data_IF_168947139684
#
_entry.id   IF_168947139684
#
_cell.length_a   1.000
_cell.length_b   1.000
_cell.length_c   1.000
_cell.angle_alpha   90.00
_cell.angle_beta   90.00
_cell.angle_gamma   90.00
#
_symmetry.space_group_name_H-M   'P 1'
#
loop_
_entity.id
_entity.type
_entity.pdbx_description
1 polymer ?
#
# COMPACT_ATOMS: atom_id res chain seq x y z
N UNK A 1 8.60 0.93 -27.58
CA UNK A 1 8.96 -0.16 -26.82
C UNK A 1 9.87 -1.13 -27.27
N UNK A 2 10.64 -0.83 -28.18
CA UNK A 2 12.11 -2.07 -28.69
C UNK A 2 13.16 -1.26 -27.66
N UNK A 3 13.36 -0.12 -27.07
CA UNK A 3 14.16 0.45 -26.29
C UNK A 3 13.92 -0.66 -24.68
N UNK A 4 12.53 -0.78 -24.25
CA UNK A 4 12.36 -1.62 -23.11
C UNK A 4 12.68 -2.98 -23.06
N UNK A 5 12.58 -3.31 -24.39
CA UNK A 5 13.01 -4.96 -25.05
C UNK A 5 14.35 -5.24 -24.54
N UNK A 6 15.62 -4.54 -25.06
CA UNK A 6 17.02 -4.54 -24.97
C UNK A 6 17.12 -4.55 -23.30
N UNK A 7 16.45 -4.41 -22.48
CA UNK A 7 16.27 -4.35 -21.03
C UNK A 7 15.53 -5.67 -20.16
N UNK A 8 14.96 -6.51 -21.23
CA UNK A 8 14.53 -7.48 -20.28
C UNK A 8 15.26 -8.46 -19.71
N UNK A 9 15.71 -8.73 -20.09
CA UNK A 9 16.94 -9.92 -19.11
C UNK A 9 16.88 -9.61 -17.48
N UNK A 10 17.22 -8.00 -17.87
CA UNK A 10 17.70 -6.81 -16.45
C UNK A 10 16.26 -6.88 -15.91
N UNK A 11 15.13 -6.71 -16.23
CA UNK A 11 13.79 -6.02 -15.74
C UNK A 11 13.18 -7.21 -15.02
N UNK A 12 13.29 -8.21 -15.57
CA UNK A 12 12.91 -9.74 -15.10
C UNK A 12 13.64 -10.27 -13.96
N UNK A 13 15.02 -9.60 -14.20
CA UNK A 13 15.88 -10.34 -12.83
C UNK A 13 15.37 -8.95 -11.58
N UNK A 14 15.24 -8.20 -11.64
CA UNK A 14 14.99 -7.02 -11.01
C UNK A 14 13.39 -7.10 -10.23
N UNK A 15 12.71 -7.76 -11.27
CA UNK A 15 11.09 -8.34 -10.97
C UNK A 15 11.63 -9.20 -10.06
N UNK A 16 12.26 -10.17 -10.49
CA UNK A 16 12.29 -11.83 -9.61
C UNK A 16 12.33 -11.45 -8.09
N UNK A 17 13.27 -10.92 -7.84
CA UNK A 17 14.20 -10.28 -6.74
C UNK A 17 13.16 -9.38 -5.65
N UNK A 18 12.40 -8.41 -6.62
CA UNK A 18 10.99 -7.64 -6.12
C UNK A 18 9.98 -8.32 -5.56
N UNK A 19 9.77 -9.42 -6.28
CA UNK A 19 8.32 -10.29 -5.74
C UNK A 19 9.10 -11.04 -4.73
N UNK A 20 10.23 -11.96 -4.70
CA UNK A 20 10.87 -12.96 -4.01
C UNK A 20 10.55 -11.64 -2.66
N UNK A 21 11.29 -11.01 -2.57
CA UNK A 21 11.67 -9.82 -1.23
C UNK A 21 9.57 -9.48 -0.87
N UNK A 22 9.13 -8.80 -1.68
CA UNK A 22 8.09 -8.80 -1.14
C UNK A 22 7.24 -9.71 -0.12
N UNK A 23 7.29 -11.21 -1.63
CA UNK A 23 6.80 -12.27 -0.50
C UNK A 23 7.44 -12.78 0.87
N UNK A 24 8.62 -12.55 1.16
CA UNK A 24 9.49 -12.99 2.30
C UNK A 24 9.18 -11.49 3.51
N UNK A 25 8.85 -9.73 2.73
CA UNK A 25 8.39 -9.27 3.72
C UNK A 25 6.77 -9.52 4.52
N UNK A 26 5.81 -9.74 3.37
CA UNK A 26 4.11 -10.33 4.02
C UNK A 26 4.15 -11.05 5.11
N UNK A 27 5.33 -12.53 4.83
CA UNK A 27 5.53 -13.68 5.30
C UNK A 27 6.19 -13.23 6.80
N UNK A 28 7.36 -12.31 7.09
CA UNK A 28 8.03 -12.27 8.10
C UNK A 28 6.84 -10.70 9.03
N UNK A 29 5.88 -10.16 8.05
CA UNK A 29 5.38 -8.54 8.95
C UNK A 29 3.60 -9.88 9.53
N UNK A 30 3.45 -11.03 9.17
CA UNK A 30 2.33 -12.13 9.45
C UNK A 30 2.80 -13.02 10.96
N UNK A 31 4.56 -13.18 10.59
CA UNK A 31 4.88 -14.82 11.08
C UNK A 31 6.01 -13.88 12.40
N UNK A 32 6.41 -13.20 12.41
CA UNK A 32 7.31 -12.53 13.85
C UNK A 32 6.92 -11.24 14.43
N UNK A 33 7.05 -11.42 15.75
CA UNK A 33 6.53 -10.40 16.64
C UNK A 33 6.66 -9.20 15.89
N UNK A 34 5.69 -8.40 17.09
CA UNK A 34 5.92 -6.70 16.43
C UNK A 34 7.01 -5.97 16.56
N UNK A 35 7.18 -6.76 17.73
CA UNK A 35 8.92 -5.62 18.21
C UNK A 35 9.82 -6.08 17.81
N UNK A 36 10.17 -6.96 16.91
CA UNK A 36 10.90 -7.18 15.86
C UNK A 36 11.08 -6.17 14.55
N UNK A 37 10.08 -6.37 13.62
CA UNK A 37 9.57 -6.17 12.74
C UNK A 37 8.97 -4.83 12.77
N UNK A 38 8.27 -4.52 13.81
CA UNK A 38 7.84 -2.65 13.96
C UNK A 38 8.81 -1.69 14.59
N UNK A 39 10.27 -2.08 14.80
CA UNK A 39 11.21 -1.41 14.82
C UNK A 39 11.82 -0.75 13.42
N UNK A 40 11.84 -1.73 12.19
CA UNK A 40 12.49 -1.54 10.94
C UNK A 40 11.35 -1.08 10.22
N UNK A 41 10.11 -1.65 9.98
CA UNK A 41 9.16 -1.17 9.62
C UNK A 41 7.92 -0.57 10.32
N UNK A 42 7.94 0.92 10.65
CA UNK A 42 6.77 0.93 11.37
C UNK A 42 5.27 0.62 10.68
N UNK A 43 4.47 0.75 11.40
CA UNK A 43 3.09 0.05 10.75
C UNK A 43 3.19 -0.92 9.53
N UNK A 44 4.25 -1.70 10.28
CA UNK A 44 4.13 -3.26 9.47
C UNK A 44 2.99 -3.71 9.52
N UNK A 45 1.74 -3.66 10.69
CA UNK A 45 0.64 -4.10 11.15
C UNK A 45 -0.16 -4.08 10.36
N UNK A 46 0.00 -3.16 9.29
CA UNK A 46 -1.29 -2.63 8.36
C UNK A 46 -1.10 -3.89 7.29
N UNK A 47 0.06 -4.71 6.69
CA UNK A 47 0.01 -5.74 6.04
C UNK A 47 -0.42 -7.08 6.58
N UNK A 48 -0.97 -7.22 8.00
CA UNK A 48 -1.66 -8.38 8.48
C UNK A 48 -3.51 -8.50 7.79
N UNK A 49 -3.87 -9.44 7.48
CA UNK A 49 -5.45 -9.65 7.21
C UNK A 49 -5.90 -8.50 8.23
N UNK A 50 -5.92 -8.98 9.46
CA UNK A 50 -7.26 -8.16 10.62
C UNK A 50 -7.12 -6.78 10.16
N UNK A 51 -5.83 -5.97 10.10
CA UNK A 51 -6.18 -4.59 9.71
C UNK A 51 -6.24 -4.11 8.17
N UNK A 52 -5.99 -5.41 7.39
CA UNK A 52 -6.41 -4.46 6.13
C UNK A 52 -8.06 -4.60 5.54
N UNK A 53 -9.03 -5.63 6.36
CA UNK A 53 -10.13 -5.58 6.34
C UNK A 53 -10.78 -4.44 7.17
N UNK A 54 -9.81 -3.45 8.00
CA UNK A 54 -10.27 -2.57 8.52
C UNK A 54 -10.28 -1.38 7.58
N UNK A 55 -10.80 -0.93 7.37
CA UNK A 55 -10.80 0.56 6.24
C UNK A 55 -10.61 1.79 6.74
N UNK A 56 -11.03 1.94 7.83
CA UNK A 56 -11.20 2.85 9.44
C UNK A 56 -9.63 2.87 9.38
N UNK A 57 -8.80 2.43 9.82
CA UNK A 57 -7.39 1.78 10.33
C UNK A 57 -6.60 1.81 8.75
N UNK A 58 -6.95 1.83 8.03
CA UNK A 58 -6.24 1.90 6.71
C UNK A 58 -6.53 3.48 6.29
N UNK A 59 -7.39 3.70 5.74
CA UNK A 59 -7.48 5.02 5.95
C UNK A 59 -7.24 6.22 6.76
N UNK A 60 -7.29 5.85 7.86
CA UNK A 60 -6.27 6.93 9.03
C UNK A 60 -4.81 6.98 8.35
N UNK A 61 -4.57 4.90 8.77
CA UNK A 61 -2.96 5.34 7.88
C UNK A 61 -2.33 6.17 7.02
N UNK A 62 -2.88 5.68 5.99
CA UNK A 62 -2.95 6.39 4.82
C UNK A 62 -3.05 7.66 4.87
N UNK A 63 -4.04 8.55 5.51
CA UNK A 63 -3.81 9.69 5.36
C UNK A 63 -2.99 10.22 6.38
N UNK A 64 -2.53 9.52 7.64
CA UNK A 64 -1.26 9.87 8.27
C UNK A 64 -0.13 10.05 8.37
N UNK A 65 0.08 8.98 6.95
CA UNK A 65 1.47 8.76 5.95
C UNK A 65 1.77 9.37 5.16
N UNK A 66 0.68 10.12 4.62
CA UNK A 66 0.56 11.22 3.52
C UNK A 66 0.04 12.29 3.06
N UNK A 67 1.17 13.23 3.87
CA UNK A 67 0.87 14.85 4.21
C UNK A 67 1.29 15.39 3.38
N UNK A 68 2.15 15.37 2.53
CA UNK A 68 2.67 15.85 1.42
C UNK A 68 1.83 15.62 0.11
N UNK A 69 2.40 16.70 -0.77
CA UNK A 69 1.73 17.06 -2.25
C UNK A 69 2.19 15.61 -3.16
N UNK A 70 3.23 15.35 -2.52
CA UNK A 70 4.52 14.62 -3.40
C UNK A 70 4.22 13.20 -3.15
N UNK A 71 3.80 12.77 -1.93
CA UNK A 71 3.16 11.41 -1.29
C UNK A 71 1.87 11.33 -1.91
N UNK A 72 0.98 12.70 -1.90
CA UNK A 72 -0.44 11.90 -2.56
C UNK A 72 -0.43 11.77 -4.15
N UNK A 73 0.58 12.57 -5.16
CA UNK A 73 0.31 11.97 -5.97
C UNK A 73 1.06 10.55 -6.54
N UNK A 74 2.17 10.07 -5.70
CA UNK A 74 2.44 8.83 -5.92
C UNK A 74 1.90 7.55 -5.18
N UNK A 75 0.76 7.85 -4.64
CA UNK A 75 -0.08 6.84 -4.50
C UNK A 75 -1.71 7.10 -5.44
N UNK A 76 -1.64 8.73 -5.87
CA UNK A 76 -2.89 8.35 -6.62
C UNK A 76 -2.78 7.02 -7.83
N UNK A 77 -1.55 6.52 -8.32
CA UNK A 77 -0.84 5.93 -9.66
C UNK A 77 -1.57 4.19 -9.32
N UNK A 78 -1.90 3.91 -8.22
CA UNK A 78 -1.88 2.77 -7.38
C UNK A 78 -3.71 2.11 -8.24
N UNK A 79 -4.59 2.84 -8.63
CA UNK A 79 -5.22 2.45 -9.35
C UNK A 79 -5.17 2.13 -10.55
N UNK A 80 -4.16 2.92 -11.38
CA UNK A 80 -3.51 2.28 -12.76
C UNK A 80 -2.33 0.97 -12.35
N UNK A 81 -1.68 1.27 -11.38
CA UNK A 81 -1.20 -0.38 -10.79
C UNK A 81 -2.17 -1.63 -10.46
N UNK A 82 -3.41 -1.07 -9.95
CA UNK A 82 -4.24 -2.82 -10.04
C UNK A 82 -4.40 -3.37 -11.61
N UNK A 83 -4.40 -2.05 -12.57
CA UNK A 83 -4.64 -2.84 -14.10
C UNK A 83 -3.34 -3.67 -13.97
N UNK A 84 -2.22 -2.45 -13.67
CA UNK A 84 -0.73 -3.81 -14.05
C UNK A 84 -0.41 -4.97 -13.52
N UNK A 85 -1.41 -5.05 -12.58
CA UNK A 85 -1.51 -6.44 -11.44
C UNK A 85 -1.98 -7.18 -12.17
N UNK A 86 -3.31 -6.60 -12.51
CA UNK A 86 -4.29 -7.62 -13.39
C UNK A 86 -3.56 -8.14 -15.22
N UNK A 87 -2.83 -7.39 -15.33
CA UNK A 87 -1.92 -8.17 -15.81
C UNK A 87 -1.04 -9.36 -16.04
N UNK A 88 -0.38 -8.71 -15.05
CA UNK A 88 0.56 -9.55 -14.71
C UNK A 88 -0.11 -11.67 -14.00
N UNK A 89 -1.52 -11.16 -13.72
CA UNK A 89 -1.90 -12.00 -12.84
C UNK A 89 -2.57 -12.98 -14.52
N UNK A 90 -2.56 -12.04 -15.52
CA UNK A 90 -3.07 -13.13 -16.32
C UNK A 90 -1.72 -13.46 -17.58
N UNK A 91 -0.83 -13.20 -17.04
CA UNK A 91 0.44 -13.38 -17.86
C UNK A 91 0.58 -14.93 -16.96
N UNK A 92 0.30 -15.11 -15.71
CA UNK A 92 0.86 -15.99 -14.75
C UNK A 92 -0.32 -17.50 -15.34
N UNK A 93 -1.74 -16.97 -15.32
CA UNK A 93 -2.95 -17.97 -15.70
C UNK A 93 -3.90 -17.28 -15.42
N UNK A 94 -4.83 -17.58 -17.10
CA UNK A 94 -5.52 -16.66 -16.75
C UNK A 94 -6.81 -16.92 -15.58
N UNK A 95 -6.60 -17.97 -14.81
CA UNK A 95 -7.88 -18.34 -13.69
C UNK A 95 -7.21 -17.19 -12.32
N UNK A 96 -6.04 -16.57 -12.44
CA UNK A 96 -5.76 -15.76 -11.55
C UNK A 96 -5.85 -14.18 -10.94
N UNK A 97 -6.76 -13.78 -12.37
CA UNK A 97 -7.25 -12.66 -12.06
C UNK A 97 -8.96 -13.07 -11.41
N UNK A 98 -9.60 -13.71 -11.72
CA UNK A 98 -10.73 -14.19 -10.54
C UNK A 98 -10.29 -14.15 -8.91
N UNK A 99 -9.42 -14.98 -8.83
CA UNK A 99 -8.73 -15.36 -7.40
C UNK A 99 -8.80 -14.14 -6.70
N UNK A 100 -8.20 -13.01 -7.50
CA UNK A 100 -8.23 -11.51 -7.16
C UNK A 100 -9.63 -10.72 -7.14
N UNK A 101 -10.39 -11.23 -8.28
CA UNK A 101 -11.74 -10.29 -7.36
C UNK A 101 -12.80 -11.21 -6.69
N UNK A 102 -12.76 -12.48 -6.24
CA UNK A 102 -13.18 -13.28 -5.09
C UNK A 102 -12.83 -12.54 -4.18
N UNK A 103 -11.28 -12.12 -3.91
CA UNK A 103 -10.28 -11.69 -2.95
C UNK A 103 -11.00 -10.46 -2.58
N UNK A 104 -11.33 -9.72 -3.54
CA UNK A 104 -11.92 -7.99 -3.23
C UNK A 104 -13.27 -8.37 -2.82
N UNK A 105 -13.94 -9.40 -3.34
CA UNK A 105 -15.36 -9.59 -2.78
C UNK A 105 -15.59 -9.99 -1.53
N UNK A 106 -14.69 -10.94 -1.04
CA UNK A 106 -14.26 -11.29 0.19
C UNK A 106 -13.89 -9.97 1.32
N UNK A 107 -13.00 -9.59 0.63
CA UNK A 107 -12.61 -8.10 1.28
C UNK A 107 -13.62 -6.99 1.63
N UNK A 108 -14.62 -7.13 0.72
CA UNK A 108 -15.62 -6.26 0.74
C UNK A 108 -16.48 -6.59 1.90
N UNK A 109 -16.75 -7.80 2.17
CA UNK A 109 -18.11 -8.78 2.75
C UNK A 109 -17.27 -8.34 4.57
N UNK A 110 -16.08 -8.10 4.49
CA UNK A 110 -15.60 -8.48 5.66
C UNK A 110 -15.61 -6.65 6.26
N UNK A 111 -15.43 -5.56 5.09
CA UNK A 111 -15.03 -4.18 5.39
C UNK A 111 -16.81 -4.10 5.95
N UNK A 112 -17.71 -4.86 5.32
CA UNK A 112 -19.08 -4.75 6.17
C UNK A 112 -20.10 -3.38 5.91
N UNK A 113 -19.34 -2.49 4.89
CA UNK A 113 -20.36 -1.37 3.77
C UNK A 113 -20.18 -2.16 2.57
N UNK A 114 -21.61 -2.01 2.38
CA UNK A 114 -21.99 -3.00 1.34
C UNK A 114 -22.10 -1.81 -0.09
N UNK A 115 -22.22 -0.39 0.22
CA UNK A 115 -22.53 0.38 -0.87
C UNK A 115 -21.16 0.51 -1.11
N UNK A 116 -20.13 0.42 -0.44
CA UNK A 116 -18.33 0.84 -0.74
C UNK A 116 -18.29 -0.70 -1.55
N UNK A 117 -18.27 -1.72 -0.70
CA UNK A 117 -18.04 -3.10 -1.54
C UNK A 117 -18.38 -3.29 -2.68
N UNK A 118 -19.88 -3.09 -3.51
CA UNK A 118 -20.26 -2.86 -4.67
C UNK A 118 -19.55 -2.18 -5.23
N UNK A 119 -19.17 -1.23 -5.14
CA UNK A 119 -18.26 0.05 -5.77
C UNK A 119 -17.09 -0.47 -5.78
N UNK A 120 -16.47 -0.90 -4.91
CA UNK A 120 -15.02 -1.30 -5.10
C UNK A 120 -15.01 -2.87 -5.48
N UNK A 121 -15.99 -3.55 -5.86
CA UNK A 121 -16.04 -4.66 -6.85
C UNK A 121 -16.44 -3.81 -8.07
N UNK A 122 -16.90 -2.95 -8.92
CA UNK A 122 -17.07 -2.39 -9.72
C UNK A 122 -15.39 -1.84 -10.00
N UNK A 123 -14.39 -1.22 -9.50
CA UNK A 123 -13.29 -0.69 -9.70
C UNK A 123 -12.67 -1.77 -10.31
N UNK A 124 -12.57 -2.70 -9.28
CA UNK A 124 -12.17 -4.10 -10.00
C UNK A 124 -12.29 -4.85 -11.56
N UNK A 125 -13.62 -4.99 -11.74
CA UNK A 125 -14.04 -5.01 -12.97
C UNK A 125 -13.52 -4.52 -13.77
N UNK A 126 -13.49 -2.77 -13.53
CA UNK A 126 -12.83 -1.94 -14.76
C UNK A 126 -11.36 -1.78 -14.91
N UNK A 127 -10.44 -2.13 -13.50
CA UNK A 127 -9.29 -2.40 -13.60
C UNK A 127 -8.65 -3.64 -14.39
N UNK A 128 -9.24 -4.93 -14.20
CA UNK A 128 -9.50 -6.39 -15.19
C UNK A 128 -9.60 -6.10 -16.55
N UNK A 129 -11.08 -5.08 -16.64
CA UNK A 129 -10.92 -4.89 -17.86
C UNK A 129 -10.11 -3.95 -18.92
N UNK A 130 -9.79 -2.92 -18.28
CA UNK A 130 -8.74 -2.16 -18.63
C UNK A 130 -7.16 -3.16 -19.33
N UNK A 131 -7.06 -4.29 -18.23
CA UNK A 131 -5.83 -4.96 -18.32
C UNK A 131 -5.96 -5.65 -19.43
N UNK A 132 -7.15 -6.26 -19.69
CA UNK A 132 -7.46 -6.77 -21.26
C UNK A 132 -7.21 -6.35 -21.89
N UNK A 133 -7.92 -5.26 -22.18
CA UNK A 133 -7.64 -3.81 -23.25
C UNK A 133 -6.06 -3.72 -23.46
N UNK A 134 -5.38 -3.32 -22.64
CA UNK A 134 -3.73 -3.39 -22.61
C UNK A 134 -3.21 -4.69 -23.09
N UNK A 135 -3.25 -5.73 -22.97
CA UNK A 135 -2.95 -7.09 -23.62
C UNK A 135 -3.45 -6.83 -24.89
N UNK A 136 -4.55 -6.31 -25.38
CA UNK A 136 -5.22 -6.53 -26.84
C UNK A 136 -4.39 -5.74 -27.69
N UNK A 137 -4.44 -4.47 -26.91
CA UNK A 137 -3.23 -3.79 -27.68
C UNK A 137 -1.81 -3.64 -27.57
N UNK A 138 -1.38 -4.47 -26.82
CA UNK A 138 -0.03 -3.87 -26.88
C UNK A 138 1.02 -5.68 -27.45
N UNK A 139 -0.12 -6.71 -27.05
CA UNK A 139 0.28 -8.23 -26.70
C UNK A 139 0.57 -8.62 -25.41
N UNK A 140 0.48 -9.67 -25.61
CA UNK A 140 0.80 -10.16 -23.63
C UNK A 140 2.49 -9.70 -23.35
N UNK A 141 3.23 -10.21 -24.16
CA UNK A 141 5.20 -10.43 -23.91
C UNK A 141 5.05 -8.52 -23.11
N UNK A 142 4.62 -7.58 -24.65
CA UNK A 142 4.90 -6.25 -24.63
C UNK A 142 4.26 -5.58 -23.02
N UNK A 143 2.82 -6.05 -22.60
CA UNK A 143 2.19 -5.71 -21.63
C UNK A 143 2.73 -6.39 -20.60
N UNK A 144 3.52 -7.20 -19.95
CA UNK A 144 3.84 -7.89 -19.00
C UNK A 144 5.42 -7.04 -18.76
N UNK A 145 5.99 -6.25 -20.54
CA UNK A 145 7.70 -5.83 -19.70
C UNK A 145 7.28 -4.66 -19.48
N UNK A 146 6.11 -3.67 -19.84
CA UNK A 146 5.63 -2.48 -19.14
C UNK A 146 5.11 -2.67 -17.84
N UNK A 147 4.10 -3.84 -17.31
CA UNK A 147 4.02 -3.81 -16.00
C UNK A 147 4.80 -3.85 -14.98
N UNK A 148 5.80 -4.78 -15.54
CA UNK A 148 6.99 -4.92 -14.29
C UNK A 148 8.04 -3.74 -14.00
N UNK A 149 7.77 -2.92 -15.14
CA UNK A 149 9.05 -1.70 -15.30
C UNK A 149 7.98 -0.82 -14.70
N UNK A 150 6.32 -0.50 -14.63
CA UNK A 150 5.69 0.63 -14.38
C UNK A 150 5.87 0.19 -12.91
N UNK A 151 5.35 -0.86 -12.60
CA UNK A 151 4.66 -0.94 -11.07
C UNK A 151 6.48 -1.18 -9.91
N UNK A 152 7.48 -1.45 -10.95
CA UNK A 152 8.86 -1.49 -9.67
C UNK A 152 9.03 0.48 -9.56
N UNK A 153 8.95 1.02 -10.75
CA UNK A 153 8.95 2.52 -10.96
C UNK A 153 7.94 3.06 -10.02
N UNK A 154 6.29 3.01 -9.86
CA UNK A 154 5.55 2.72 -8.58
C UNK A 154 6.11 3.11 -7.29
N UNK A 155 6.88 1.41 -7.14
CA UNK A 155 7.31 1.23 -5.44
C UNK A 155 8.38 2.51 -5.24
N UNK A 156 9.05 2.49 -6.46
CA UNK A 156 10.52 3.42 -6.07
C UNK A 156 9.50 4.43 -5.79
N UNK A 157 9.10 5.33 -6.45
CA UNK A 157 8.80 6.72 -6.60
C UNK A 157 8.23 6.69 -5.50
N UNK A 158 7.07 6.45 -4.84
CA UNK A 158 6.09 6.05 -3.72
C UNK A 158 7.43 6.14 -2.40
N UNK A 159 8.38 5.56 -2.51
CA UNK A 159 9.83 5.36 -1.37
C UNK A 159 9.95 6.53 -1.14
N UNK A 160 10.43 7.03 -2.80
CA UNK A 160 11.53 8.06 -2.22
C UNK A 160 10.31 9.62 -1.94
N UNK A 161 9.31 9.47 -2.21
CA UNK A 161 8.38 10.56 -1.94
C UNK A 161 8.14 10.79 -0.29
N UNK A 162 8.38 9.34 0.22
CA UNK A 162 7.51 9.05 1.80
C UNK A 162 9.48 9.85 2.63
N UNK A 163 10.39 9.86 1.74
CA UNK A 163 11.68 10.64 2.59
C UNK A 163 11.45 12.14 2.65
N UNK A 164 10.40 12.64 2.21
CA UNK A 164 9.79 14.19 2.50
C UNK A 164 9.00 14.17 3.74
N UNK A 165 8.58 12.95 3.67
CA UNK A 165 7.26 13.09 5.16
C UNK A 165 8.09 12.83 6.36
N UNK A 166 7.45 13.27 7.39
CA UNK A 166 7.81 13.18 9.22
C UNK A 166 7.88 11.10 8.85
N UNK A 167 8.91 11.26 9.89
CA UNK A 167 9.26 9.62 10.18
C UNK A 167 8.40 9.08 11.46
N UNK A 168 8.15 8.14 11.12
CA UNK A 168 6.97 7.50 11.81
C UNK A 168 7.43 7.02 13.53
N UNK A 169 6.90 6.89 14.43
CA UNK A 169 7.24 6.48 15.75
C UNK A 169 7.74 5.16 15.58
N UNK A 170 8.94 5.44 16.86
CA UNK A 170 10.18 3.73 17.02
C UNK A 170 11.23 3.99 15.64
N UNK A 171 11.12 4.13 14.78
CA UNK A 171 12.32 3.75 13.99
C UNK A 171 13.31 5.21 14.34
N UNK A 172 13.19 6.42 14.74
CA UNK A 172 14.32 7.08 15.07
C UNK A 172 15.06 6.79 16.44
N UNK A 173 13.96 6.91 17.39
CA UNK A 173 13.99 6.45 18.64
C UNK A 173 13.00 5.99 19.36
N UNK A 174 12.76 5.37 20.41
CA UNK A 174 11.79 5.40 21.67
C UNK A 174 10.04 5.91 21.30
N UNK A 175 10.63 7.34 21.18
CA UNK A 175 8.94 8.30 21.23
C UNK A 175 7.81 7.28 20.62
N UNK A 176 6.67 7.62 21.10
CA UNK A 176 5.26 7.45 20.12
C UNK A 176 5.25 9.17 19.13
N UNK A 177 6.31 9.63 18.85
CA UNK A 177 5.65 10.71 18.01
C UNK A 177 6.32 10.73 16.57
N UNK A 178 5.66 11.52 16.04
CA UNK A 178 6.52 11.87 14.41
C UNK A 178 7.56 12.32 14.54
N UNK A 179 8.71 12.60 14.06
CA UNK A 179 10.42 13.39 13.90
C UNK A 179 10.58 13.71 12.70
N UNK A 180 10.76 14.75 12.74
CA UNK A 180 11.98 15.18 11.38
C UNK A 180 13.05 14.48 10.95
N UNK A 181 13.63 13.97 10.16
CA UNK A 181 14.72 13.44 9.87
C UNK A 181 15.84 14.32 9.79
N UNK A 182 16.94 14.78 10.63
CA UNK A 182 17.92 15.26 10.78
C UNK A 182 19.23 14.82 10.88
N UNK A 183 20.09 15.44 10.53
CA UNK A 183 21.33 14.73 10.46
C UNK A 183 21.99 14.38 12.12
N UNK A 184 21.14 14.37 13.03
CA UNK A 184 21.55 14.17 14.54
C UNK A 184 20.84 12.97 14.96
N UNK A 185 19.39 12.52 14.23
CA UNK A 185 18.50 11.49 14.59
C UNK A 185 18.68 10.27 13.32
N UNK A 186 19.33 10.58 12.44
CA UNK A 186 20.19 9.53 11.33
C UNK A 186 20.73 8.49 11.45
N UNK A 187 20.47 7.42 12.11
CA UNK A 187 20.61 5.91 12.16
C UNK A 187 20.55 4.55 11.82
N UNK A 188 21.13 3.73 12.00
CA UNK A 188 21.26 2.16 11.06
C UNK A 188 19.81 1.89 10.51
N UNK A 189 18.83 2.31 11.35
CA UNK A 189 17.59 1.67 11.48
C UNK A 189 16.75 2.44 10.25
N UNK A 190 17.09 3.40 10.19
CA UNK A 190 16.37 4.58 9.01
C UNK A 190 17.61 4.27 7.58
N UNK A 191 18.40 4.06 8.13
CA UNK A 191 19.40 3.21 6.37
C UNK A 191 18.44 2.18 6.04
N UNK A 192 17.73 0.94 7.09
CA UNK A 192 17.67 -0.29 6.88
C UNK A 192 16.58 -0.04 6.25
N UNK A 193 15.84 1.01 6.75
CA UNK A 193 13.95 0.96 6.58
C UNK A 193 14.21 1.69 4.77
N UNK A 194 15.15 2.21 4.27
CA UNK A 194 14.89 2.72 3.44
C UNK A 194 14.59 1.78 1.86
N UNK A 195 15.23 0.48 1.74
CA UNK A 195 15.23 -0.54 1.20
C UNK A 195 14.02 -1.74 1.32
N UNK A 196 13.55 -2.09 2.71
CA UNK A 196 12.35 -2.41 3.06
C UNK A 196 11.29 -1.82 2.79
N UNK A 197 11.25 -0.52 3.34
CA UNK A 197 10.39 0.61 2.35
C UNK A 197 9.95 0.57 1.23
N UNK A 198 11.14 0.50 0.02
CA UNK A 198 10.52 0.13 -1.61
C UNK A 198 9.60 -0.86 -1.61
N UNK A 199 10.15 -2.30 -0.86
CA UNK A 199 9.65 -3.54 -1.31
C UNK A 199 7.78 -3.46 0.18
N UNK A 200 7.95 -2.55 0.20
CA UNK A 200 6.73 -2.23 1.13
C UNK A 200 5.98 -1.76 0.29
N UNK A 201 6.10 -0.60 -0.30
CA UNK A 201 5.47 0.24 -1.25
C UNK A 201 5.42 -0.14 -2.88
N UNK A 202 5.95 -1.09 -2.92
CA UNK A 202 5.69 -1.63 -4.10
C UNK A 202 5.01 -2.98 -3.78
N UNK A 203 4.86 -3.31 -2.81
CA UNK A 203 3.97 -4.55 -2.58
C UNK A 203 2.65 -4.26 -2.14
N UNK A 204 2.38 -2.35 -1.52
CA UNK A 204 1.48 -1.82 -1.50
C UNK A 204 0.18 -1.74 -2.04
N UNK A 205 0.57 -1.16 -3.76
CA UNK A 205 -0.11 -1.63 -5.05
C UNK A 205 -0.74 -2.67 -5.20
N UNK A 206 -0.84 -3.64 -4.51
CA UNK A 206 -1.45 -5.11 -5.10
C UNK A 206 -3.11 -4.58 -4.73
N UNK A 207 -3.83 -5.47 -5.40
CA UNK A 207 -5.14 -4.71 -5.72
C UNK A 207 -6.17 -4.88 -4.35
N UNK A 208 -5.50 -5.79 -3.17
CA UNK A 208 -6.31 -5.80 -2.19
C UNK A 208 -5.72 -5.21 -0.95
N UNK A 209 -4.74 -4.03 -0.77
CA UNK A 209 -4.16 -3.35 0.11
C UNK A 209 -4.32 -2.09 0.23
N UNK A 210 -3.62 -0.91 -0.53
CA UNK A 210 -3.82 -0.12 -0.67
C UNK A 210 -5.15 0.85 -1.14
N UNK A 211 -5.24 -0.06 -2.90
CA UNK A 211 -6.62 0.26 -3.54
C UNK A 211 -8.26 0.33 -2.90
N UNK A 212 -8.39 -0.54 -1.68
CA UNK A 212 -9.42 -0.17 -1.15
C UNK A 212 -9.51 1.41 -0.62
N UNK A 213 -8.33 1.82 -0.25
CA UNK A 213 -8.25 3.66 0.79
C UNK A 213 -8.79 4.45 -0.79
N UNK A 214 -8.09 4.34 -1.64
CA UNK A 214 -8.11 5.16 -2.74
C UNK A 214 -9.55 5.28 -3.40
N UNK A 215 -10.03 3.96 -3.51
CA UNK A 215 -11.47 3.87 -3.67
C UNK A 215 -12.61 4.15 -2.71
N UNK A 216 -11.92 3.96 -1.32
CA UNK A 216 -13.10 4.91 -0.49
C UNK A 216 -12.87 6.16 -0.59
N UNK A 217 -11.79 6.84 -1.47
CA UNK A 217 -11.48 8.46 -1.21
C UNK A 217 -12.15 8.74 -2.26
N UNK A 218 -12.07 7.79 -3.47
CA UNK A 218 -12.87 8.53 -4.26
C UNK A 218 -14.57 8.18 -4.50
N UNK A 219 -14.96 7.27 -3.81
CA UNK A 219 -16.51 6.68 -2.94
C UNK A 219 -16.86 8.06 -2.58
N UNK A 220 -16.05 8.41 -1.59
CA UNK A 220 -16.42 9.80 -0.83
C UNK A 220 -16.52 11.42 -1.64
N UNK A 221 -15.11 11.26 -1.94
CA UNK A 221 -14.67 12.67 -2.10
C UNK A 221 -15.08 13.09 -3.73
N UNK A 222 -15.04 12.05 -4.56
CA UNK A 222 -15.23 12.44 -5.88
C UNK A 222 -17.15 12.04 -6.24
N UNK A 223 -17.39 11.22 -5.98
CA UNK A 223 -18.77 10.59 -6.10
C UNK A 223 -19.78 10.83 -4.97
N UNK A 224 -19.40 11.78 -3.68
CA UNK A 224 -19.95 12.30 -3.07
C UNK A 224 -20.56 10.77 -2.44
N UNK A 225 -20.21 10.47 -2.39
CA UNK A 225 -21.25 8.74 -1.40
C UNK A 225 -20.80 9.11 -0.17
N UNK A 226 -21.94 8.75 0.91
CA UNK A 226 -22.06 8.62 2.16
C UNK A 226 -21.63 6.81 2.46
N UNK A 227 -20.91 7.04 3.48
CA UNK A 227 -20.66 5.74 4.07
C UNK A 227 -21.38 5.25 5.03
N UNK A 228 -21.65 3.58 4.96
CA UNK A 228 -22.85 3.10 5.86
C UNK A 228 -21.87 2.70 7.12
N UNK A 229 -21.35 2.13 7.36
CA UNK A 229 -20.55 1.33 8.30
C UNK A 229 -18.86 2.14 8.74
N UNK A 230 -18.26 2.43 7.38
CA UNK A 230 -17.04 3.23 8.00
C UNK A 230 -17.09 4.92 8.37
N UNK A 231 -16.11 5.09 8.43
CA UNK A 231 -15.55 6.78 8.78
C UNK A 231 -15.96 7.79 7.97
N UNK A 232 -16.91 8.86 7.73
CA UNK A 232 -16.67 9.86 6.72
C UNK A 232 -15.53 10.25 6.55
N UNK A 233 -14.88 11.09 5.72
CA UNK A 233 -13.42 10.94 4.84
C UNK A 233 -12.97 12.11 6.07
N UNK A 234 -13.57 12.87 5.91
CA UNK A 234 -13.19 14.23 7.11
C UNK A 234 -12.89 13.68 8.28
N UNK A 235 -13.36 13.13 8.94
CA UNK A 235 -13.18 11.93 10.95
C UNK A 235 -12.14 11.40 10.65
N UNK A 236 -11.72 10.77 9.35
CA UNK A 236 -10.60 9.95 8.89
C UNK A 236 -9.30 11.30 8.94
N UNK A 237 -9.52 12.46 8.10
CA UNK A 237 -8.56 13.38 8.06
C UNK A 237 -8.55 14.45 9.76
N UNK A 238 -9.33 14.18 10.49
CA UNK A 238 -9.21 14.65 11.80
C UNK A 238 -8.63 13.90 13.01
N UNK A 239 -9.06 12.54 12.80
CA UNK A 239 -8.26 11.71 13.69
C UNK A 239 -6.79 11.51 13.49
N UNK A 240 -6.22 11.58 11.76
CA UNK A 240 -5.02 11.29 11.32
C UNK A 240 -4.14 12.35 11.45
N UNK A 241 -4.61 13.49 12.19
CA UNK A 241 -4.31 14.87 12.35
C UNK A 241 -3.97 14.56 13.67
N UNK A 242 -4.87 14.46 14.65
CA UNK A 242 -4.89 14.40 16.07
C UNK A 242 -3.41 13.42 16.24
N UNK A 243 -3.67 12.01 15.87
CA UNK A 243 -2.00 10.98 16.11
C UNK A 243 -0.56 11.84 15.27
N UNK A 244 -0.73 12.78 14.15
CA UNK A 244 0.33 13.23 13.58
C UNK A 244 0.81 14.60 14.86
N UNK A 245 -0.21 15.21 15.08
CA UNK A 245 0.33 16.30 16.38
C UNK A 245 0.65 15.63 17.57
N UNK A 246 -0.23 14.88 18.40
CA UNK A 246 0.13 13.93 19.69
C UNK A 246 0.56 12.54 19.79
N UNK A 247 1.02 12.24 18.24
CA UNK A 247 1.66 10.82 18.32
C UNK A 247 0.46 9.35 18.45
N UNK A 248 1.09 8.19 18.63
CA UNK A 248 0.03 6.78 18.64
C UNK A 248 -0.82 6.73 19.87
N UNK A 249 -0.30 7.55 20.58
CA UNK A 249 -1.84 7.64 21.98
C UNK A 249 -2.71 8.07 21.63
N UNK A 250 -2.96 9.23 20.56
CA UNK A 250 -4.33 9.62 20.39
C UNK A 250 -5.23 8.53 19.56
N UNK A 251 -4.85 7.50 19.06
CA UNK A 251 -5.71 6.34 18.39
C UNK A 251 -5.47 5.26 19.22
N UNK A 252 -7.05 4.22 19.53
CA UNK A 252 -6.51 3.27 20.78
C UNK A 252 -6.06 2.18 19.75
N UNK A 253 -6.45 2.02 18.68
CA UNK A 253 -5.71 0.44 17.86
C UNK A 253 -4.00 1.28 17.37
N UNK A 254 -3.61 2.72 17.35
CA UNK A 254 -2.49 2.50 16.73
C UNK A 254 -1.44 2.70 18.17
N UNK A 255 -2.45 3.02 19.77
CA UNK A 255 -1.29 2.78 20.81
C UNK A 255 -1.08 1.58 21.10
N UNK A 256 -2.01 0.48 20.88
CA UNK A 256 -1.40 -1.05 21.15
C UNK A 256 -1.18 -1.38 20.06
N UNK A 257 -0.60 -1.05 18.83
CA UNK A 257 0.25 -1.00 18.27
C UNK A 257 1.67 -0.67 18.72
N UNK A 258 1.74 0.56 18.96
CA UNK A 258 3.00 0.88 19.63
C UNK A 258 3.87 0.36 20.61
N UNK A 259 2.19 -0.01 21.68
CA UNK A 259 2.88 -1.26 23.14
C UNK A 259 3.17 -2.66 22.43
N UNK A 260 2.96 -2.99 21.52
CA UNK A 260 2.96 -4.23 20.85
C UNK A 260 4.70 -4.40 20.35
N UNK A 261 5.30 -3.29 19.77
CA UNK A 261 6.24 -2.47 19.40
C UNK A 261 7.06 -2.82 20.47
N UNK A 262 6.87 -2.32 21.67
CA UNK A 262 7.61 -1.58 22.82
C UNK A 262 7.70 -2.56 23.76
N UNK A 263 6.73 -3.88 23.31
CA UNK A 263 7.34 -4.95 24.38
C UNK A 263 8.81 -5.60 24.40
N UNK A 264 9.64 -5.86 25.34
CA UNK A 264 10.53 -6.34 25.66
C UNK A 264 10.52 -7.85 25.62
#
# INVERSE_FOLDING_TARGET
MEIIKNYEAFINLAWNVTITLTVLLYLLCNLLPDNLTGKLLPLHNVFKPETNIDLDYQSIGYTLLHTTWATRITHSTIIIEAVLWFVIFESWHWSIPFVFLALMVIQSIFIGDRKFGFFFFIIGLLTFGAALFTIKFLGMPQAVLLAKTLLMLGGLMRMLSHSAELIPPVLVDSSDQFVKLTAKNFNLRVLLSSPIGYIGEFGSSLPNRILPVQVNYIYQKVFGFKPQTTLPWNEIKLSAQAVLIGGYSKLNALRKYYESVMKS
#
